data_IF_865422574443
#
_entry.id   IF_865422574443
#
_cell.length_a   1.000
_cell.length_b   1.000
_cell.length_c   1.000
_cell.angle_alpha   90.00
_cell.angle_beta   90.00
_cell.angle_gamma   90.00
#
_symmetry.space_group_name_H-M   'P 1'
#
loop_
_entity.id
_entity.type
_entity.pdbx_description
1 polymer ?
#
# COMPACT_ATOMS: atom_id res chain seq x y z
N UNK A 1 14.01 13.76 -20.43
CA UNK A 1 12.98 13.11 -19.77
C UNK A 1 12.90 14.09 -18.39
N UNK A 2 11.34 14.53 -17.87
CA UNK A 2 11.16 15.45 -16.90
C UNK A 2 11.57 15.10 -15.48
N UNK A 3 12.63 15.46 -14.71
CA UNK A 3 13.12 14.82 -13.39
C UNK A 3 11.75 15.14 -12.60
N UNK A 4 10.48 15.65 -12.38
CA UNK A 4 9.98 15.42 -11.44
C UNK A 4 8.72 14.21 -11.67
N UNK A 5 8.93 13.85 -12.82
CA UNK A 5 8.68 12.90 -13.48
C UNK A 5 9.03 11.05 -13.03
N UNK A 6 10.66 11.58 -13.18
CA UNK A 6 11.20 10.41 -12.60
C UNK A 6 11.50 10.49 -11.23
N UNK A 7 11.27 11.35 -9.96
CA UNK A 7 11.21 11.15 -8.48
C UNK A 7 9.79 10.97 -8.27
N UNK A 8 8.83 10.94 -9.23
CA UNK A 8 7.62 10.27 -8.63
C UNK A 8 7.28 9.01 -9.02
N UNK A 9 7.82 8.73 -10.24
CA UNK A 9 7.96 6.96 -10.57
C UNK A 9 9.38 6.21 -9.62
N UNK A 10 10.24 7.46 -9.20
CA UNK A 10 10.77 6.36 -7.95
C UNK A 10 10.61 6.40 -6.54
N UNK A 11 9.51 7.15 -6.15
CA UNK A 11 9.03 7.16 -4.97
C UNK A 11 7.79 6.05 -5.13
N UNK A 12 6.89 5.94 -6.45
CA UNK A 12 5.95 4.39 -6.54
C UNK A 12 6.45 3.20 -6.25
N UNK A 13 7.93 3.15 -7.01
CA UNK A 13 8.84 1.69 -6.83
C UNK A 13 9.09 1.65 -5.39
N UNK A 14 9.44 2.72 -4.40
CA UNK A 14 9.80 2.44 -3.39
C UNK A 14 8.27 1.67 -2.17
N UNK A 15 7.70 2.55 -2.56
CA UNK A 15 6.20 2.20 -2.11
C UNK A 15 5.56 1.09 -1.97
N UNK A 16 5.82 0.71 -3.71
CA UNK A 16 5.39 -0.56 -4.20
C UNK A 16 5.67 -1.71 -3.53
N UNK A 17 7.26 -1.73 -3.14
CA UNK A 17 7.87 -2.74 -2.74
C UNK A 17 7.76 -2.60 -1.30
N UNK A 18 7.13 -1.29 -0.35
CA UNK A 18 7.44 -1.70 0.94
C UNK A 18 5.68 -2.12 1.14
N UNK A 19 4.49 -2.03 0.20
CA UNK A 19 2.93 -2.65 -0.25
C UNK A 19 3.69 -3.86 -0.05
N UNK A 20 4.61 -4.49 -0.77
CA UNK A 20 4.70 -6.14 -0.91
C UNK A 20 4.79 -7.12 0.18
N UNK A 21 5.77 -6.15 0.80
CA UNK A 21 6.23 -6.44 2.16
C UNK A 21 5.10 -6.57 3.22
N UNK A 22 4.23 -5.29 3.62
CA UNK A 22 3.05 -5.66 4.09
C UNK A 22 2.36 -6.68 3.76
N UNK A 23 1.91 -6.82 2.58
CA UNK A 23 1.08 -7.41 1.95
C UNK A 23 1.51 -8.98 2.33
N UNK A 24 2.45 -9.61 2.53
CA UNK A 24 3.42 -10.48 2.66
C UNK A 24 3.32 -11.03 4.21
N UNK A 25 3.16 -9.76 5.31
CA UNK A 25 3.21 -10.10 6.49
C UNK A 25 1.52 -10.13 7.07
N UNK A 26 0.67 -9.42 6.29
CA UNK A 26 -0.75 -9.43 6.57
C UNK A 26 -0.91 -10.96 5.91
N UNK A 27 -0.64 -11.68 4.82
CA UNK A 27 -0.53 -13.41 4.31
C UNK A 27 -0.30 -14.07 6.00
N UNK A 28 0.68 -13.76 6.68
CA UNK A 28 1.17 -14.54 7.11
C UNK A 28 0.45 -14.81 8.75
N UNK A 29 0.11 -13.24 9.02
CA UNK A 29 -0.85 -12.80 10.08
C UNK A 29 -2.13 -13.75 10.11
N UNK A 30 -2.86 -13.39 9.09
CA UNK A 30 -4.16 -14.08 8.49
C UNK A 30 -3.85 -16.28 8.54
N UNK A 31 -2.60 -16.19 7.91
CA UNK A 31 -2.33 -17.66 7.94
C UNK A 31 -2.53 -18.80 9.32
N UNK A 32 -2.10 -17.58 10.47
CA UNK A 32 -1.73 -17.75 11.94
C UNK A 32 -3.16 -17.59 12.20
N UNK A 33 -4.06 -16.42 12.42
CA UNK A 33 -5.25 -16.12 12.80
C UNK A 33 -6.39 -17.04 12.28
N UNK A 34 -6.33 -17.94 11.01
CA UNK A 34 -7.11 -18.79 10.33
C UNK A 34 -6.77 -20.38 10.42
N UNK A 35 -5.84 -20.02 11.13
CA UNK A 35 -5.26 -21.71 11.01
C UNK A 35 -5.68 -22.18 9.90
N UNK A 36 -5.95 -23.80 9.58
CA UNK A 36 -6.14 -24.94 8.80
C UNK A 36 -7.44 -24.58 7.88
N UNK A 37 -8.26 -23.84 8.11
CA UNK A 37 -9.64 -22.98 7.55
C UNK A 37 -10.78 -23.45 8.17
N UNK A 38 -10.77 -24.65 9.24
CA UNK A 38 -12.18 -24.53 9.87
C UNK A 38 -11.89 -23.69 10.46
N UNK A 39 -13.99 -23.40 10.99
CA UNK A 39 -14.09 -22.10 12.04
C UNK A 39 -13.62 -22.86 13.35
N UNK A 40 -13.39 -23.92 13.84
CA UNK A 40 -13.27 -24.63 14.84
C UNK A 40 -11.43 -24.47 15.42
N UNK A 41 -10.71 -24.49 14.15
CA UNK A 41 -9.19 -23.84 14.60
C UNK A 41 -8.67 -22.58 14.24
N UNK A 42 -9.66 -21.61 14.55
CA UNK A 42 -9.28 -19.85 14.36
C UNK A 42 -8.59 -19.93 15.21
N UNK A 43 -7.01 -18.82 15.55
CA UNK A 43 -6.43 -18.10 16.32
C UNK A 43 -7.01 -18.10 17.37
N UNK A 44 -6.13 -17.35 17.95
CA UNK A 44 -6.57 -16.51 19.47
C UNK A 44 -7.18 -15.73 19.41
N UNK A 45 -7.80 -14.65 20.09
CA UNK A 45 -8.19 -13.21 19.82
C UNK A 45 -7.07 -12.56 19.49
N UNK A 46 -5.41 -12.35 20.13
CA UNK A 46 -4.93 -11.53 19.65
C UNK A 46 -4.14 -12.38 18.50
N UNK A 47 -4.39 -13.35 17.94
CA UNK A 47 -4.27 -13.71 16.48
C UNK A 47 -5.04 -12.67 15.38
N UNK A 48 -6.09 -12.69 15.82
CA UNK A 48 -6.91 -11.87 14.86
C UNK A 48 -6.77 -10.23 15.01
N UNK A 49 -6.41 -9.46 16.15
CA UNK A 49 -5.69 -8.56 16.47
C UNK A 49 -4.56 -8.21 15.39
N UNK A 50 -3.38 -9.14 15.38
CA UNK A 50 -2.65 -8.82 14.75
C UNK A 50 -3.11 -8.73 13.51
N UNK A 51 -3.74 -9.92 13.09
CA UNK A 51 -4.55 -9.50 11.56
C UNK A 51 -4.76 -8.74 11.01
N UNK A 52 -5.76 -7.85 11.80
CA UNK A 52 -6.47 -6.64 11.38
C UNK A 52 -5.34 -5.30 11.68
N UNK A 53 -4.41 -5.47 12.30
CA UNK A 53 -3.97 -4.43 12.63
C UNK A 53 -2.55 -4.71 11.39
N UNK A 54 -2.15 -5.73 11.19
CA UNK A 54 -1.65 -5.99 9.84
C UNK A 54 -2.60 -5.73 8.79
N UNK A 55 -3.73 -5.68 8.48
CA UNK A 55 -4.30 -5.47 7.64
C UNK A 55 -4.11 -3.97 6.85
N UNK A 56 -4.87 -3.45 8.23
CA UNK A 56 -4.90 -1.56 8.75
C UNK A 56 -3.58 -1.19 7.78
N UNK A 57 -2.92 -1.58 8.03
CA UNK A 57 -1.26 -0.91 7.50
C UNK A 57 -1.23 -1.05 6.32
N UNK A 58 -1.52 -2.58 5.95
CA UNK A 58 -0.81 -2.85 4.24
C UNK A 58 -2.15 -1.59 3.41
N UNK A 59 -3.51 -1.52 3.84
CA UNK A 59 -4.43 -0.67 3.11
C UNK A 59 -4.19 0.92 3.52
N UNK A 60 -3.75 1.22 4.63
CA UNK A 60 -2.95 2.67 4.38
C UNK A 60 -1.96 2.95 3.62
N UNK A 61 -1.31 1.89 3.35
CA UNK A 61 -0.04 1.84 2.02
C UNK A 61 -0.42 2.31 0.54
N UNK A 62 -1.56 1.25 0.81
CA UNK A 62 -2.47 0.39 -0.85
C UNK A 62 -2.87 1.62 -1.07
N UNK A 63 -3.48 2.88 0.12
CA UNK A 63 -4.01 3.81 -0.33
C UNK A 63 -3.10 5.38 -1.23
N UNK A 64 -1.91 5.69 -0.22
CA UNK A 64 -0.64 6.22 -0.68
C UNK A 64 -0.25 5.72 -2.21
N UNK A 65 -0.15 4.46 -2.40
CA UNK A 65 0.07 4.02 -3.51
C UNK A 65 -0.33 4.29 -4.55
N UNK A 66 -1.77 4.01 -4.55
CA UNK A 66 -2.68 4.29 -5.16
C UNK A 66 -3.16 5.52 -5.49
N UNK A 67 -2.88 6.84 -4.20
CA UNK A 67 -2.91 7.74 -4.69
C UNK A 67 -2.01 8.46 -5.84
N UNK A 68 -0.52 7.92 -5.70
CA UNK A 68 0.82 8.20 -6.42
C UNK A 68 0.31 7.83 -7.85
N UNK A 69 -0.22 6.81 -7.91
CA UNK A 69 -0.04 6.12 -9.01
C UNK A 69 -1.62 7.18 -9.91
N UNK A 70 -2.21 7.54 -9.22
CA UNK A 70 -3.06 8.67 -10.07
C UNK A 70 -2.61 10.02 -10.29
N UNK A 71 -1.35 10.27 -9.62
CA UNK A 71 -0.54 11.50 -9.93
C UNK A 71 0.56 11.24 -11.17
N UNK A 72 0.59 9.94 -11.59
CA UNK A 72 1.69 9.32 -11.97
C UNK A 72 0.70 9.29 -14.06
N UNK A 73 -0.61 9.02 -13.43
CA UNK A 73 -1.76 8.64 -14.59
C UNK A 73 -1.85 10.00 -15.20
N UNK A 74 -2.38 11.02 -14.67
CA UNK A 74 -2.71 12.05 -14.68
C UNK A 74 -1.14 12.87 -14.93
N UNK A 75 -1.32 12.97 -16.62
CA UNK A 75 0.08 13.61 -17.05
C UNK A 75 0.16 15.15 -17.06
N UNK A 76 -0.09 15.64 -15.17
CA UNK A 76 -0.13 17.08 -15.04
C UNK A 76 1.33 17.89 -15.47
N UNK A 77 1.73 18.67 -16.34
CA UNK A 77 2.69 19.87 -16.90
C UNK A 77 3.27 19.93 -15.64
N UNK A 78 4.45 19.72 -15.43
CA UNK A 78 5.48 20.39 -14.19
C UNK A 78 5.67 21.60 -14.89
N UNK A 79 5.35 22.25 -13.69
CA UNK A 79 5.14 23.65 -14.24
C UNK A 79 4.45 24.63 -14.91
N UNK A 80 3.16 24.59 -15.01
CA UNK A 80 2.61 25.99 -15.36
C UNK A 80 2.18 26.62 -14.03
N UNK A 81 2.69 27.16 -13.45
CA UNK A 81 2.60 28.17 -13.05
C UNK A 81 1.59 29.09 -13.12
N UNK A 82 0.06 29.50 -12.70
CA UNK A 82 -0.68 29.83 -13.02
C UNK A 82 -0.56 31.60 -12.95
N UNK A 83 0.11 31.90 -14.06
CA UNK A 83 0.13 33.36 -14.16
C UNK A 83 -0.62 33.73 -15.58
N UNK A 84 -1.41 34.25 -15.36
CA UNK A 84 -2.85 34.63 -15.97
C UNK A 84 -3.87 34.79 -15.36
N UNK A 85 -4.69 35.86 -15.74
CA UNK A 85 -4.23 37.13 -15.87
C UNK A 85 -5.38 38.05 -14.95
#
# INVERSE_FOLDING_TARGET
>A
MNPEKVSRIARYDALLTEWKGRHMMTEMASRKALGPGTFENSGRLEDWKAWEEALNTELETWLDLKDLWKELAMDRPSGQETKGT
#
